data_IF_842016721094
#
_entry.id   IF_842016721094
#
_cell.length_a   1.000
_cell.length_b   1.000
_cell.length_c   1.000
_cell.angle_alpha   90.00
_cell.angle_beta   90.00
_cell.angle_gamma   90.00
#
_symmetry.space_group_name_H-M   'P 1'
#
loop_
_entity.id
_entity.type
_entity.pdbx_description
1 polymer ?
#
# COMPACT_ATOMS: atom_id res chain seq x y z
N UNK A 1 23.07 7.05 17.49
CA UNK A 1 23.52 8.49 16.88
C UNK A 1 22.60 9.46 17.78
N UNK A 2 23.05 10.22 18.98
CA UNK A 2 22.82 11.33 20.03
C UNK A 2 21.54 11.39 19.83
N UNK A 3 20.58 12.26 18.45
CA UNK A 3 19.90 12.25 18.59
C UNK A 3 18.60 11.10 18.60
N UNK A 4 19.15 10.55 18.25
CA UNK A 4 17.73 9.09 19.08
C UNK A 4 17.34 9.03 20.49
N UNK A 5 19.22 8.80 21.09
CA UNK A 5 18.95 9.07 22.52
C UNK A 5 18.27 9.84 23.37
N UNK A 6 18.33 11.05 22.39
CA UNK A 6 17.13 11.98 23.16
C UNK A 6 15.85 12.06 22.97
N UNK A 7 15.54 11.84 21.93
CA UNK A 7 14.19 11.57 21.42
C UNK A 7 13.55 10.17 22.67
N UNK A 8 14.38 8.85 22.81
CA UNK A 8 14.26 7.88 23.67
C UNK A 8 14.06 8.51 24.81
N UNK A 9 14.59 9.05 25.27
CA UNK A 9 15.07 9.87 26.54
C UNK A 9 14.08 10.94 27.34
N UNK A 10 12.79 11.41 26.16
CA UNK A 10 12.06 12.36 26.07
C UNK A 10 12.32 13.76 26.15
N UNK A 11 13.99 14.21 25.82
CA UNK A 11 14.16 15.50 25.84
C UNK A 11 13.57 16.15 24.69
N UNK A 12 13.72 15.56 23.37
CA UNK A 12 13.57 16.10 22.28
C UNK A 12 11.86 15.47 21.65
N UNK A 13 11.42 15.97 21.22
CA UNK A 13 10.20 15.32 19.92
C UNK A 13 11.13 14.89 18.96
N UNK A 14 10.46 13.76 18.25
CA UNK A 14 10.87 13.30 16.83
C UNK A 14 10.66 14.72 15.77
N UNK A 15 9.40 14.72 15.48
CA UNK A 15 9.84 16.56 14.79
C UNK A 15 10.05 17.26 14.84
N UNK A 16 10.74 17.93 15.64
CA UNK A 16 11.82 19.10 16.44
C UNK A 16 12.64 18.71 15.90
N UNK A 17 13.44 17.16 16.19
CA UNK A 17 14.36 16.60 15.83
C UNK A 17 14.40 16.37 14.41
N UNK A 18 14.18 16.02 13.67
CA UNK A 18 13.55 15.85 12.39
C UNK A 18 13.47 17.16 11.30
N UNK A 19 13.01 17.76 11.80
CA UNK A 19 13.19 19.34 11.34
C UNK A 19 14.69 19.97 11.22
N UNK A 20 15.09 19.90 12.72
CA UNK A 20 16.44 20.40 12.88
C UNK A 20 17.61 20.16 12.06
N UNK A 21 17.11 18.53 11.60
CA UNK A 21 18.56 17.37 11.03
C UNK A 21 18.21 17.55 9.90
N UNK A 22 17.29 17.93 8.82
CA UNK A 22 16.91 18.24 7.70
C UNK A 22 17.52 19.68 7.24
N UNK A 23 17.06 20.46 8.02
CA UNK A 23 17.62 21.54 8.32
C UNK A 23 19.12 22.29 8.09
N UNK A 24 19.70 21.28 8.65
CA UNK A 24 21.37 21.18 9.20
C UNK A 24 21.88 20.52 7.65
N UNK A 25 21.06 19.78 7.38
CA UNK A 25 21.97 18.97 5.45
C UNK A 25 20.93 19.80 4.96
N UNK A 26 20.70 20.76 4.88
CA UNK A 26 19.71 21.48 3.16
C UNK A 26 18.80 20.48 2.84
N UNK A 27 18.37 19.91 3.13
CA UNK A 27 17.14 18.77 2.68
C UNK A 27 15.75 19.46 3.44
N UNK A 28 14.91 19.00 2.48
CA UNK A 28 13.32 19.38 3.09
C UNK A 28 12.69 18.06 3.96
N UNK A 29 12.01 18.70 5.14
CA UNK A 29 11.34 17.29 6.09
C UNK A 29 10.34 16.64 4.84
N UNK A 30 9.59 15.34 4.87
CA UNK A 30 8.89 15.40 4.74
C UNK A 30 7.54 15.54 5.52
N UNK A 31 6.30 16.14 5.00
CA UNK A 31 5.51 16.47 5.41
C UNK A 31 4.47 14.98 5.82
N UNK A 32 3.68 14.73 7.10
CA UNK A 32 2.94 14.19 7.29
C UNK A 32 1.79 13.43 6.33
N UNK A 33 1.17 14.21 5.73
CA UNK A 33 0.19 14.19 5.02
C UNK A 33 0.90 13.52 3.67
N UNK A 34 2.34 13.88 3.58
CA UNK A 34 2.77 13.43 2.02
C UNK A 34 3.11 11.56 2.63
N UNK A 35 3.61 11.34 3.40
CA UNK A 35 4.06 10.70 3.92
C UNK A 35 2.84 8.92 3.91
N UNK A 36 1.93 9.90 4.60
CA UNK A 36 0.78 8.58 4.76
C UNK A 36 0.12 8.41 4.06
N UNK A 37 -0.10 9.67 2.43
CA UNK A 37 -1.02 9.45 1.23
C UNK A 37 -0.12 9.18 0.43
N UNK A 38 0.85 8.66 0.52
CA UNK A 38 2.09 8.01 -0.47
C UNK A 38 1.26 7.13 -1.39
N UNK A 39 1.34 7.18 -2.64
CA UNK A 39 0.76 6.63 -3.92
C UNK A 39 1.30 5.06 -4.23
N UNK A 40 0.47 3.60 -3.71
CA UNK A 40 0.68 2.69 -3.72
C UNK A 40 1.59 2.09 -4.93
N UNK A 41 0.89 2.46 -5.68
CA UNK A 41 2.03 2.27 -7.48
C UNK A 41 2.99 2.83 -7.43
N UNK A 42 3.20 4.19 -6.56
CA UNK A 42 4.89 5.09 -6.69
C UNK A 42 5.91 3.96 -5.84
N UNK A 43 5.48 4.02 -4.83
CA UNK A 43 6.03 3.06 -3.56
C UNK A 43 6.57 1.67 -4.34
N UNK A 44 5.66 0.83 -5.11
CA UNK A 44 5.68 -0.33 -5.91
C UNK A 44 7.21 -0.58 -6.87
N UNK A 45 7.47 0.83 -6.99
CA UNK A 45 8.85 0.90 -7.84
C UNK A 45 10.05 0.51 -7.09
N UNK A 46 9.50 0.66 -5.83
CA UNK A 46 11.11 -0.12 -4.76
C UNK A 46 10.39 -1.15 -4.07
N UNK A 47 11.22 -2.51 -4.43
CA UNK A 47 10.65 -3.41 -3.59
C UNK A 47 10.78 -3.38 -1.85
N UNK A 48 9.80 -4.00 -1.65
CA UNK A 48 9.83 -3.86 -0.05
C UNK A 48 10.65 -4.20 0.88
N UNK A 49 11.56 -5.09 0.66
CA UNK A 49 12.41 -6.07 1.55
C UNK A 49 13.54 -4.39 1.44
N UNK A 50 13.82 -3.97 0.22
CA UNK A 50 14.87 -3.05 0.15
C UNK A 50 14.41 -1.38 0.91
N UNK A 51 13.10 -1.20 0.75
CA UNK A 51 12.13 0.18 1.36
C UNK A 51 12.35 0.08 2.99
N UNK A 52 12.32 -1.74 3.51
CA UNK A 52 12.15 -1.45 4.96
C UNK A 52 13.77 -1.63 5.24
N UNK A 53 14.83 -2.10 4.58
CA UNK A 53 16.36 -2.41 5.30
C UNK A 53 16.59 -1.00 5.08
N UNK A 54 16.33 -0.03 3.94
CA UNK A 54 17.19 1.31 3.82
C UNK A 54 16.53 2.09 4.44
N UNK A 55 15.37 2.47 4.93
CA UNK A 55 14.50 3.09 5.73
C UNK A 55 14.24 4.36 4.46
N UNK A 56 13.71 3.60 3.44
CA UNK A 56 13.30 4.46 2.11
C UNK A 56 11.74 4.19 1.60
N UNK A 57 10.94 4.84 1.55
CA UNK A 57 9.54 5.08 0.53
C UNK A 57 9.45 6.01 -0.27
N UNK A 58 9.24 5.99 -1.23
CA UNK A 58 8.63 6.17 -2.28
C UNK A 58 7.23 6.96 -3.10
N UNK A 59 7.10 8.53 -2.49
CA UNK A 59 5.64 8.75 -2.10
C UNK A 59 5.07 9.35 -3.53
N UNK A 60 6.09 9.97 -4.40
CA UNK A 60 5.80 10.28 -5.81
C UNK A 60 6.53 10.76 -6.71
N UNK A 61 5.82 10.29 -8.04
CA UNK A 61 6.86 10.35 -9.10
C UNK A 61 6.17 11.72 -10.44
N UNK A 62 7.23 12.13 -11.10
CA UNK A 62 7.11 12.51 -12.06
C UNK A 62 7.63 12.27 -13.44
N UNK A 63 8.05 12.75 -14.60
CA UNK A 63 8.48 12.34 -15.48
C UNK A 63 9.90 11.94 -15.88
N UNK A 64 11.03 12.55 -15.05
CA UNK A 64 11.80 12.48 -14.75
C UNK A 64 12.40 12.84 -13.19
N UNK A 65 11.69 12.66 -12.08
CA UNK A 65 12.27 12.58 -10.72
C UNK A 65 11.31 11.81 -10.01
N UNK A 66 11.72 11.22 -8.88
CA UNK A 66 10.72 10.13 -8.04
C UNK A 66 11.53 10.95 -6.54
N UNK A 67 10.42 11.86 -6.06
CA UNK A 67 10.55 11.75 -4.65
C UNK A 67 10.48 10.71 -3.39
N UNK A 68 11.19 10.82 -2.73
CA UNK A 68 11.93 9.61 -1.65
C UNK A 68 11.83 9.99 -0.32
N UNK A 69 11.03 9.69 0.71
CA UNK A 69 11.39 10.29 1.54
C UNK A 69 12.14 9.17 2.33
N UNK A 70 12.94 9.56 3.54
CA UNK A 70 14.15 8.56 4.09
C UNK A 70 14.61 9.34 5.15
N UNK A 71 15.45 8.31 6.29
CA UNK A 71 15.84 8.70 7.13
C UNK A 71 17.07 9.20 7.66
N UNK A 72 17.76 8.58 6.64
CA UNK A 72 19.36 9.13 6.37
C UNK A 72 19.47 9.21 5.15
N UNK A 73 19.51 10.86 4.72
CA UNK A 73 19.41 11.67 3.32
C UNK A 73 20.94 11.24 2.75
N UNK A 74 22.34 10.86 3.44
CA UNK A 74 23.19 10.61 3.45
C UNK A 74 23.92 9.20 2.92
N UNK A 75 22.82 8.94 3.11
CA UNK A 75 23.06 7.19 2.43
C UNK A 75 22.98 6.93 0.76
N UNK A 76 24.52 7.68 -0.03
CA UNK A 76 24.45 7.66 -1.52
C UNK A 76 24.06 6.04 -1.35
N UNK A 77 24.36 5.16 -1.15
CA UNK A 77 24.44 3.92 -1.77
C UNK A 77 22.63 3.77 -2.07
N UNK A 78 21.80 4.09 -0.49
CA UNK A 78 20.86 3.82 -0.43
C UNK A 78 19.94 4.74 -2.08
N UNK A 79 20.50 6.06 -1.74
CA UNK A 79 19.73 6.83 -3.02
C UNK A 79 20.42 6.35 -4.12
N UNK A 80 21.34 6.01 -4.57
CA UNK A 80 22.03 5.27 -6.00
C UNK A 80 21.36 4.14 -6.50
N UNK A 81 20.99 3.23 -5.40
CA UNK A 81 19.77 1.80 -5.67
C UNK A 81 18.96 2.20 -5.97
N UNK A 82 18.00 3.51 -5.33
CA UNK A 82 16.35 3.98 -6.01
C UNK A 82 16.46 4.61 -7.36
N UNK A 83 17.79 5.14 -7.82
CA UNK A 83 17.93 5.83 -8.95
C UNK A 83 17.87 4.54 -10.28
N UNK A 84 18.46 3.57 -9.67
CA UNK A 84 18.65 2.37 -10.45
C UNK A 84 18.06 2.07 -11.03
N UNK A 85 16.81 1.55 -9.52
CA UNK A 85 15.07 0.87 -9.35
C UNK A 85 14.39 1.13 -10.38
N UNK A 86 14.32 2.57 -10.42
CA UNK A 86 13.11 3.35 -11.03
C UNK A 86 13.62 3.98 -12.22
N UNK A 87 14.84 4.05 -12.46
CA UNK A 87 15.55 5.06 -13.56
C UNK A 87 14.99 6.37 -13.33
N UNK A 88 14.62 7.20 -12.51
CA UNK A 88 14.42 8.35 -12.29
C UNK A 88 15.42 9.01 -11.10
N UNK A 89 15.30 10.41 -11.15
CA UNK A 89 16.30 11.29 -10.60
C UNK A 89 15.63 11.29 -9.34
N UNK A 90 16.07 11.14 -8.21
CA UNK A 90 15.71 11.05 -6.75
C UNK A 90 15.85 12.60 -5.86
N UNK A 91 14.49 12.81 -5.35
CA UNK A 91 14.53 14.24 -5.19
C UNK A 91 13.99 13.57 -3.13
N UNK A 92 15.10 14.43 -2.15
CA UNK A 92 15.13 13.44 -1.35
C UNK A 92 14.31 14.63 -0.29
N UNK A 93 13.44 13.61 0.81
CA UNK A 93 12.83 14.58 2.17
C UNK A 93 13.73 13.53 2.64
N UNK A 94 13.85 13.95 4.09
CA UNK A 94 14.35 13.34 5.74
C UNK A 94 12.34 12.92 6.40
N UNK A 95 12.26 12.01 6.42
CA UNK A 95 11.53 11.62 7.82
C UNK A 95 11.87 11.17 9.09
N UNK A 96 10.94 11.21 9.99
CA UNK A 96 11.09 10.94 11.39
C UNK A 96 10.91 8.96 11.05
N UNK A 97 12.12 8.73 12.06
CA UNK A 97 12.25 6.88 12.20
C UNK A 97 10.66 6.62 12.14
N UNK A 98 9.87 7.27 13.02
CA UNK A 98 8.70 5.97 13.46
C UNK A 98 7.53 6.85 12.60
N UNK A 99 7.51 8.18 11.97
CA UNK A 99 6.67 8.06 10.92
C UNK A 99 6.67 7.48 9.60
N UNK A 100 8.07 7.17 9.04
CA UNK A 100 8.65 6.62 8.26
C UNK A 100 8.22 5.06 8.11
N UNK A 101 8.36 4.21 9.37
CA UNK A 101 7.47 3.22 9.54
C UNK A 101 6.54 2.99 9.65
N UNK A 102 5.36 3.98 10.14
CA UNK A 102 3.94 3.63 10.28
C UNK A 102 3.66 3.69 8.48
N UNK A 103 4.56 5.11 7.74
CA UNK A 103 4.14 4.49 6.27
C UNK A 103 4.39 3.42 5.44
N UNK A 104 5.85 2.89 5.81
CA UNK A 104 5.90 1.76 5.22
C UNK A 104 4.67 0.72 5.49
N UNK A 105 4.17 0.15 6.51
CA UNK A 105 3.71 -0.87 6.86
C UNK A 105 2.42 -0.23 6.44
N UNK A 106 1.62 0.82 5.95
CA UNK A 106 0.64 1.02 5.53
C UNK A 106 0.22 1.24 4.07
N UNK A 107 1.72 1.73 3.65
CA UNK A 107 1.57 1.74 1.73
C UNK A 107 1.98 0.44 1.42
N UNK A 108 2.80 -0.54 1.54
CA UNK A 108 3.38 -1.88 1.06
C UNK A 108 2.02 -2.55 2.14
N UNK A 109 1.66 -2.66 3.30
CA UNK A 109 0.20 -3.54 3.65
C UNK A 109 -1.01 -3.20 2.73
N UNK A 110 -1.11 -2.11 2.00
CA UNK A 110 -2.47 -1.75 0.80
C UNK A 110 -1.71 -2.32 -0.43
N UNK A 111 -0.44 -2.56 -0.67
CA UNK A 111 0.25 -3.52 -1.99
C UNK A 111 0.15 -4.58 -2.28
N UNK A 112 0.11 -5.68 -0.65
CA UNK A 112 0.28 -7.08 -0.63
C UNK A 112 -1.41 -7.79 -1.08
N UNK A 113 -2.19 -6.52 0.18
CA UNK A 113 -3.82 -7.03 -0.42
C UNK A 113 -4.42 -6.63 -1.76
N UNK A 114 -3.76 -5.81 -2.39
CA UNK A 114 -4.13 -5.83 -3.44
C UNK A 114 -3.60 -6.45 -4.47
N UNK A 115 -2.31 -7.29 -4.31
CA UNK A 115 -1.36 -8.36 -5.13
C UNK A 115 -2.34 -9.68 -4.83
N UNK A 116 -2.93 -9.77 -3.54
CA UNK A 116 -3.83 -11.01 -3.19
C UNK A 116 -4.98 -11.26 -3.93
N UNK A 117 -5.65 -9.84 -3.67
CA UNK A 117 -6.84 -9.70 -4.78
C UNK A 117 -6.71 -9.94 -6.31
N UNK A 118 -5.64 -9.53 -6.37
CA UNK A 118 -5.26 -9.92 -7.88
C UNK A 118 -4.99 -11.47 -8.39
N UNK A 119 -4.06 -12.10 -7.62
CA UNK A 119 -3.75 -13.36 -7.49
C UNK A 119 -4.99 -14.38 -7.45
N UNK A 120 -6.21 -13.69 -6.58
CA UNK A 120 -7.46 -14.22 -6.41
C UNK A 120 -8.25 -14.44 -7.85
N UNK A 121 -8.61 -13.09 -8.50
CA UNK A 121 -9.21 -12.68 -9.46
C UNK A 121 -8.67 -13.75 -10.51
N UNK A 122 -7.27 -13.70 -10.71
CA UNK A 122 -6.75 -14.93 -11.82
C UNK A 122 -7.02 -16.10 -11.55
N UNK A 123 -7.16 -16.25 -10.39
CA UNK A 123 -7.13 -17.74 -10.18
C UNK A 123 -8.70 -18.74 -10.73
N UNK A 124 -9.83 -17.82 -10.16
CA UNK A 124 -11.12 -17.64 -10.70
C UNK A 124 -11.10 -17.58 -11.86
N UNK A 125 -10.70 -17.04 -12.91
CA UNK A 125 -10.67 -16.73 -14.35
C UNK A 125 -10.33 -17.73 -15.10
N UNK A 126 -9.38 -19.02 -14.72
CA UNK A 126 -8.96 -19.80 -15.29
C UNK A 126 -9.80 -21.20 -14.89
N UNK A 127 -11.03 -21.20 -14.08
CA UNK A 127 -11.84 -22.15 -13.34
C UNK A 127 -13.00 -22.14 -14.52
N UNK A 128 -13.37 -21.36 -15.33
CA UNK A 128 -14.55 -20.74 -15.71
C UNK A 128 -14.54 -21.20 -17.18
N UNK A 129 -13.62 -21.93 -17.37
CA UNK A 129 -13.31 -22.68 -19.32
C UNK A 129 -14.14 -23.74 -19.47
N UNK A 130 -14.81 -24.43 -18.36
CA UNK A 130 -15.84 -25.89 -19.06
C UNK A 130 -16.79 -25.69 -18.49
N UNK A 131 -17.62 -26.29 -19.79
CA UNK A 131 -19.10 -25.87 -19.45
C UNK A 131 -19.77 -27.04 -18.95
N UNK A 132 -21.06 -26.73 -17.68
CA UNK A 132 -21.85 -27.06 -17.31
C UNK A 132 -21.68 -28.04 -16.06
N UNK A 133 -22.41 -27.48 -14.63
CA UNK A 133 -22.77 -28.18 -13.70
C UNK A 133 -23.03 -26.93 -12.87
N UNK A 134 -24.61 -26.78 -12.71
CA UNK A 134 -25.27 -25.88 -11.58
C UNK A 134 -25.31 -27.24 -10.43
N UNK A 135 -23.68 -27.08 -9.66
CA UNK A 135 -24.26 -27.58 -8.30
C UNK A 135 -24.50 -26.14 -7.51
N UNK A 136 -25.21 -26.46 -6.52
CA UNK A 136 -25.28 -25.28 -5.69
C UNK A 136 -24.34 -25.09 -4.76
N UNK A 137 -23.19 -24.05 -4.58
CA UNK A 137 -22.23 -24.26 -4.00
C UNK A 137 -22.38 -24.10 -2.31
N UNK A 138 -22.44 -24.93 -1.26
CA UNK A 138 -22.67 -25.09 -0.01
C UNK A 138 -21.25 -23.99 0.77
N UNK A 139 -21.53 -23.15 0.76
CA UNK A 139 -21.44 -21.97 1.76
C UNK A 139 -21.05 -22.36 2.99
N UNK A 140 -20.90 -23.18 3.85
CA UNK A 140 -20.86 -23.69 5.10
C UNK A 140 -19.22 -23.84 5.25
N UNK A 141 -18.42 -23.11 6.16
CA UNK A 141 -17.43 -23.01 6.47
C UNK A 141 -16.40 -24.56 6.84
N UNK A 142 -17.31 -25.15 7.10
CA UNK A 142 -16.91 -26.74 7.60
C UNK A 142 -16.54 -27.58 5.84
N UNK A 143 -17.27 -27.05 5.06
CA UNK A 143 -17.13 -27.71 3.89
C UNK A 143 -16.59 -27.13 2.50
N UNK A 144 -16.32 -26.57 2.39
CA UNK A 144 -15.50 -25.63 1.44
C UNK A 144 -14.30 -26.37 0.61
N UNK A 145 -14.40 -26.71 -0.18
CA UNK A 145 -13.20 -27.51 -1.15
C UNK A 145 -12.51 -26.40 -1.30
N UNK A 146 -11.13 -27.18 -1.74
CA UNK A 146 -9.85 -26.04 -2.18
C UNK A 146 -10.00 -25.27 -3.21
N UNK A 147 -10.99 -25.67 -4.31
CA UNK A 147 -11.65 -25.27 -5.31
C UNK A 147 -12.51 -23.74 -4.82
N UNK A 148 -13.11 -23.54 -4.06
CA UNK A 148 -14.25 -22.91 -3.71
C UNK A 148 -13.22 -21.58 -2.71
N UNK A 149 -12.15 -22.10 -2.60
CA UNK A 149 -11.50 -21.18 -1.44
C UNK A 149 -11.13 -20.09 -2.25
N UNK A 150 -10.68 -19.64 -3.67
CA UNK A 150 -10.94 -18.29 -4.62
C UNK A 150 -11.59 -17.58 -4.26
N UNK A 151 -13.01 -18.25 -4.88
CA UNK A 151 -14.45 -16.74 -4.60
C UNK A 151 -14.45 -16.87 -3.03
N UNK A 152 -14.54 -17.57 -1.95
CA UNK A 152 -14.65 -17.21 -0.71
C UNK A 152 -13.38 -16.25 0.03
N UNK A 153 -12.44 -16.00 -0.79
CA UNK A 153 -11.37 -14.95 -0.29
C UNK A 153 -12.33 -13.77 -0.68
N UNK A 154 -12.70 -13.64 -2.35
CA UNK A 154 -12.71 -12.54 -3.05
C UNK A 154 -14.17 -12.13 -2.23
N UNK A 155 -14.76 -12.70 -1.73
CA UNK A 155 -16.31 -12.14 -1.17
C UNK A 155 -15.77 -11.73 -0.16
N UNK A 156 -14.87 -12.60 1.16
CA UNK A 156 -14.48 -11.67 1.84
C UNK A 156 -13.66 -10.11 1.67
N UNK A 157 -13.30 -9.93 0.76
CA UNK A 157 -12.49 -8.98 0.33
C UNK A 157 -13.36 -7.67 0.06
N UNK A 158 -14.27 -8.30 -0.48
CA UNK A 158 -15.75 -7.14 -0.89
C UNK A 158 -16.24 -6.59 0.50
N UNK A 159 -16.89 -7.76 1.32
CA UNK A 159 -17.21 -7.31 2.63
C UNK A 159 -15.68 -5.90 3.18
N UNK A 160 -14.84 -6.80 3.35
CA UNK A 160 -13.79 -5.93 4.03
C UNK A 160 -13.88 -4.58 3.70
N UNK A 161 -13.37 -4.34 2.60
CA UNK A 161 -13.60 -3.55 1.78
C UNK A 161 -14.57 -2.29 1.48
N UNK A 162 -15.91 -2.87 1.58
CA UNK A 162 -17.62 -2.12 2.05
C UNK A 162 -17.37 -1.81 3.37
N UNK A 163 -17.09 -2.47 4.56
CA UNK A 163 -17.17 -2.53 5.81
C UNK A 163 -16.13 -0.89 6.27
N UNK A 164 -14.93 -0.67 5.32
CA UNK A 164 -13.78 -0.27 5.47
C UNK A 164 -14.33 1.20 5.11
N UNK A 165 -14.77 1.27 4.24
CA UNK A 165 -15.67 2.24 3.61
C UNK A 165 -16.87 2.77 4.36
N UNK A 166 -17.65 2.37 5.26
CA UNK A 166 -18.57 2.75 5.77
C UNK A 166 -19.86 2.15 5.11
N UNK A 167 -19.73 1.61 3.83
CA UNK A 167 -20.87 1.11 3.07
C UNK A 167 -22.35 0.70 3.64
N UNK A 168 -23.02 1.00 2.70
CA UNK A 168 -24.80 0.96 3.65
C UNK A 168 -25.01 -0.45 2.83
N UNK A 169 -24.79 -0.71 1.78
CA UNK A 169 -25.16 -1.60 0.31
C UNK A 169 -24.09 -2.14 -0.25
N UNK A 170 -24.04 -3.35 -0.55
CA UNK A 170 -23.04 -3.82 -1.69
C UNK A 170 -24.21 -4.54 -2.70
N UNK A 171 -23.73 -3.83 -4.07
CA UNK A 171 -24.11 -4.46 -5.27
C UNK A 171 -23.04 -5.01 -6.14
N UNK A 172 -23.53 -6.27 -6.62
CA UNK A 172 -22.87 -7.19 -7.10
C UNK A 172 -24.15 -7.86 -8.62
N UNK A 173 -23.60 -6.84 -9.72
CA UNK A 173 -24.56 -6.69 -11.04
C UNK A 173 -23.31 -7.46 -11.81
N UNK A 174 -23.59 -9.01 -12.57
CA UNK A 174 -23.37 -9.75 -13.72
C UNK A 174 -23.62 -9.10 -15.12
N UNK A 175 -23.02 -8.83 -15.68
CA UNK A 175 -22.99 -8.70 -17.19
C UNK A 175 -22.41 -9.98 -18.09
N UNK A 176 -23.21 -9.83 -19.43
CA UNK A 176 -22.40 -10.68 -20.25
C UNK A 176 -21.08 -11.32 -20.28
N UNK A 177 -19.98 -10.18 -19.87
CA UNK A 177 -18.66 -10.58 -20.23
C UNK A 177 -18.04 -10.11 -18.81
N UNK A 178 -18.31 -9.35 -17.72
CA UNK A 178 -17.95 -9.22 -16.63
C UNK A 178 -18.94 -8.85 -15.18
N UNK A 179 -18.92 -8.92 -14.04
CA UNK A 179 -19.46 -8.46 -12.79
C UNK A 179 -18.83 -6.98 -12.11
N UNK A 180 -19.74 -6.07 -12.27
CA UNK A 180 -19.12 -4.79 -11.42
C UNK A 180 -20.16 -5.19 -9.87
N UNK A 181 -18.96 -4.73 -9.33
CA UNK A 181 -19.70 -4.47 -7.48
C UNK A 181 -19.60 -2.93 -7.42
N UNK A 182 -20.37 -2.40 -6.72
CA UNK A 182 -20.99 -1.34 -6.30
C UNK A 182 -21.37 -1.42 -4.64
N UNK A 183 -20.38 -0.44 -4.16
CA UNK A 183 -20.81 -0.14 -3.13
C UNK A 183 -21.48 1.48 -2.66
N UNK A 184 -22.19 1.21 -1.96
CA UNK A 184 -23.30 2.70 -1.42
C UNK A 184 -22.72 3.31 -0.17
N UNK A 185 -22.31 4.33 -0.49
CA UNK A 185 -21.56 5.33 0.63
C UNK A 185 -22.49 6.47 0.55
N UNK A 186 -22.64 7.03 1.48
CA UNK A 186 -23.83 8.00 1.82
C UNK A 186 -24.68 8.18 0.73
N UNK A 187 -25.29 6.96 0.68
CA UNK A 187 -26.52 7.51 -0.39
C UNK A 187 -26.11 7.34 -1.87
N UNK A 188 -24.94 7.58 -2.43
CA UNK A 188 -24.02 7.60 -3.63
C UNK A 188 -23.38 5.89 -3.77
N UNK A 189 -23.92 5.06 -5.28
CA UNK A 189 -23.30 3.94 -5.67
C UNK A 189 -21.83 4.39 -5.95
N UNK A 190 -21.02 3.83 -5.79
CA UNK A 190 -19.67 4.07 -6.87
C UNK A 190 -19.04 2.27 -6.90
N UNK A 191 -18.79 2.15 -7.72
CA UNK A 191 -17.92 1.09 -8.37
C UNK A 191 -16.34 0.96 -7.97
N UNK A 192 -15.73 -0.36 -7.04
CA UNK A 192 -14.99 -0.97 -6.58
C UNK A 192 -14.43 -1.90 -7.53
#
# INVERSE_FOLDING_TARGET
KIGVTLIEMGFIEEDDFTSAYAEQLGYRKADNFILLEADSEVASLVPEDFARENRVLAVQKSDTTITVAMEDPEDVVAVDSVKRLTNLNPDILVAGPELLEKALDKVYGEIQKTAEVAETIDSITVVSGEEGSQEEVDLSPDKASDEDAPIVKLVNLIFQESIKERATDIHIEPMEKQVYIRIRIDGVLQTI
#
